data_IF_167579727513
#
_entry.id   IF_167579727513
#
_cell.length_a   1.000
_cell.length_b   1.000
_cell.length_c   1.000
_cell.angle_alpha   90.00
_cell.angle_beta   90.00
_cell.angle_gamma   90.00
#
_symmetry.space_group_name_H-M   'P 1'
#
loop_
_entity.id
_entity.type
_entity.pdbx_description
1 polymer ?
#
# COMPACT_ATOMS: atom_id res chain seq x y z
N UNK A 1 9.68 10.44 -13.29
CA UNK A 1 8.97 10.61 -11.76
C UNK A 1 7.84 11.77 -12.47
N UNK A 2 6.61 10.79 -12.15
CA UNK A 2 5.00 11.00 -12.40
C UNK A 2 4.35 11.62 -11.29
N UNK A 3 3.19 12.17 -11.32
CA UNK A 3 2.30 12.62 -10.17
C UNK A 3 0.51 12.43 -11.04
N UNK A 4 0.22 11.01 -10.70
CA UNK A 4 -0.87 10.96 -11.16
C UNK A 4 -2.14 11.36 -9.95
N UNK A 5 -2.95 12.32 -10.57
CA UNK A 5 -4.79 12.46 -10.35
C UNK A 5 -5.60 12.23 -10.57
N UNK A 6 -6.30 11.46 -10.07
CA UNK A 6 -7.74 11.15 -10.10
C UNK A 6 -8.66 11.68 -9.47
N UNK A 7 -10.29 10.99 -10.05
CA UNK A 7 -11.27 11.31 -9.33
C UNK A 7 -11.48 10.01 -8.49
N UNK A 8 -11.53 9.10 -9.72
CA UNK A 8 -11.32 7.61 -9.86
C UNK A 8 -10.07 6.89 -10.48
N UNK A 9 -9.59 5.86 -10.21
CA UNK A 9 -8.76 4.67 -11.02
C UNK A 9 -8.97 3.41 -10.89
N UNK A 10 -9.45 2.98 -11.79
CA UNK A 10 -10.13 1.59 -12.12
C UNK A 10 -9.28 0.79 -13.39
N UNK A 11 -8.51 -0.19 -12.95
CA UNK A 11 -8.25 -1.58 -13.89
C UNK A 11 -6.37 -2.01 -13.04
N UNK A 12 -5.76 -2.77 -13.54
CA UNK A 12 -5.08 -3.10 -13.09
C UNK A 12 -4.18 -2.54 -13.51
N UNK A 13 -2.76 -2.12 -12.86
CA UNK A 13 -1.16 -1.22 -13.22
C UNK A 13 -0.59 -2.24 -12.80
N UNK A 14 0.68 -2.73 -14.03
CA UNK A 14 1.92 -3.43 -13.99
C UNK A 14 2.71 -2.48 -14.89
N UNK A 15 3.93 -2.76 -13.73
CA UNK A 15 4.86 -1.81 -13.99
C UNK A 15 6.52 -2.09 -13.54
N UNK A 16 7.48 -2.35 -14.31
CA UNK A 16 8.67 -2.71 -14.01
C UNK A 16 9.99 -1.16 -14.49
N UNK A 17 10.22 -0.54 -13.65
CA UNK A 17 9.67 0.49 -12.40
C UNK A 17 8.27 1.33 -12.38
N UNK A 18 8.47 1.20 -11.40
CA UNK A 18 6.89 2.42 -11.00
C UNK A 18 7.36 3.27 -10.08
N UNK A 19 7.49 4.68 -10.39
CA UNK A 19 8.13 6.07 -9.76
C UNK A 19 7.02 7.13 -10.31
N UNK A 20 5.70 7.01 -8.99
CA UNK A 20 4.88 8.38 -9.06
C UNK A 20 4.78 8.46 -7.41
N UNK A 21 3.89 9.21 -7.76
CA UNK A 21 2.91 10.32 -6.42
C UNK A 21 1.48 9.64 -7.06
N UNK A 22 0.47 8.84 -6.38
CA UNK A 22 -0.76 8.75 -6.76
C UNK A 22 -1.88 9.39 -5.71
N UNK A 23 -2.59 10.21 -6.24
CA UNK A 23 -3.57 10.64 -5.34
C UNK A 23 -4.93 10.31 -6.10
N UNK A 24 -5.76 9.86 -5.68
CA UNK A 24 -7.42 9.69 -6.11
C UNK A 24 -8.08 9.70 -4.60
N UNK A 25 -9.56 10.33 -5.09
CA UNK A 25 -11.02 9.02 -4.21
C UNK A 25 -10.53 8.17 -3.97
N UNK A 26 -10.95 7.56 -5.18
CA UNK A 26 -11.20 6.03 -5.55
C UNK A 26 -10.57 5.55 -5.99
N UNK A 27 -9.64 4.34 -5.87
CA UNK A 27 -8.95 3.44 -6.50
C UNK A 27 -9.21 2.24 -6.46
N UNK A 28 -9.76 1.34 -7.11
CA UNK A 28 -9.78 -0.05 -7.55
C UNK A 28 -9.50 -0.82 -8.85
N UNK A 29 -9.09 -2.13 -7.94
CA UNK A 29 -7.66 -3.25 -9.07
C UNK A 29 -6.58 -3.42 -8.45
N UNK A 30 -5.82 -3.99 -8.97
CA UNK A 30 -4.39 -4.37 -8.81
C UNK A 30 -3.17 -3.52 -9.08
N UNK A 31 -2.27 -3.11 -8.16
CA UNK A 31 -0.99 -3.00 -8.46
C UNK A 31 -0.40 -3.76 -8.36
N UNK A 32 0.43 -4.31 -9.19
CA UNK A 32 1.80 -4.62 -9.33
C UNK A 32 3.05 -3.89 -9.88
N UNK A 33 4.09 -3.88 -9.46
CA UNK A 33 5.90 -3.37 -9.14
C UNK A 33 6.51 -4.07 -8.87
N UNK A 34 7.64 -4.10 -9.88
CA UNK A 34 9.42 -4.45 -9.19
C UNK A 34 10.40 -3.42 -9.67
N UNK A 35 10.40 -2.51 -8.88
CA UNK A 35 9.97 -2.23 -7.48
C UNK A 35 8.98 -1.30 -7.47
N UNK A 36 8.32 -0.31 -6.78
CA UNK A 36 7.18 0.77 -6.18
C UNK A 36 8.06 1.64 -5.79
N UNK A 37 8.51 2.69 -6.10
CA UNK A 37 8.62 4.01 -5.98
C UNK A 37 7.68 4.77 -5.58
N UNK A 38 6.57 5.33 -4.61
CA UNK A 38 5.72 5.83 -4.62
C UNK A 38 4.69 6.70 -3.46
N UNK A 39 4.37 7.17 -3.40
CA UNK A 39 3.76 8.10 -2.35
C UNK A 39 2.07 7.42 -2.60
N UNK A 40 1.37 7.04 -2.14
CA UNK A 40 -0.29 6.54 -2.44
C UNK A 40 -0.84 7.35 -1.79
N UNK A 41 -1.99 7.59 -1.87
CA UNK A 41 -3.02 8.50 -0.93
C UNK A 41 -4.32 8.61 -1.82
N UNK A 42 -5.14 7.73 -1.59
CA UNK A 42 -6.57 7.48 -1.64
C UNK A 42 -7.80 8.14 -0.71
N UNK A 43 -8.61 8.20 -0.88
CA UNK A 43 -10.03 8.25 0.06
C UNK A 43 -10.42 6.66 0.24
N UNK A 44 -10.44 6.08 -0.53
CA UNK A 44 -10.90 4.62 -0.32
C UNK A 44 -9.86 3.49 -1.47
N UNK A 45 -9.08 3.19 -1.29
CA UNK A 45 -8.65 1.75 -1.78
C UNK A 45 -8.86 0.50 -1.75
N UNK A 46 -9.57 -0.15 -2.50
CA UNK A 46 -10.12 -1.48 -2.84
C UNK A 46 -8.98 -2.51 -4.01
N UNK A 47 -8.56 -3.43 -3.51
CA UNK A 47 -8.17 -4.33 -4.43
C UNK A 47 -6.80 -5.17 -4.34
N UNK A 48 -5.67 -5.74 -4.86
CA UNK A 48 -4.61 -5.90 -4.39
C UNK A 48 -3.42 -4.94 -4.69
N UNK A 49 -2.26 -4.69 -3.77
CA UNK A 49 -1.03 -4.11 -3.83
C UNK A 49 0.15 -5.28 -3.93
N UNK A 50 0.94 -5.47 -5.03
CA UNK A 50 2.17 -7.03 -5.24
C UNK A 50 3.12 -5.81 -5.34
N UNK A 51 4.53 -6.15 -4.82
CA UNK A 51 5.55 -5.44 -5.38
C UNK A 51 6.91 -6.13 -4.36
N UNK A 52 7.86 -6.55 -5.30
CA UNK A 52 9.40 -6.76 -4.77
C UNK A 52 9.23 -6.26 -3.46
N UNK A 53 9.83 -4.93 -3.55
CA UNK A 53 10.00 -3.60 -2.79
C UNK A 53 9.07 -2.43 -2.82
N UNK A 54 8.93 -1.96 -1.83
CA UNK A 54 8.24 -0.66 -1.61
C UNK A 54 8.65 0.57 -1.13
N UNK A 55 9.29 1.26 -1.65
CA UNK A 55 10.01 2.46 -0.92
C UNK A 55 8.63 3.77 -1.15
N UNK A 56 8.07 4.16 0.08
CA UNK A 56 7.17 4.95 0.38
C UNK A 56 6.39 5.45 0.95
N UNK A 57 5.12 6.13 0.86
CA UNK A 57 3.75 6.08 2.04
C UNK A 57 2.27 5.58 1.15
N UNK A 58 1.62 5.09 2.16
CA UNK A 58 0.75 4.57 1.54
C UNK A 58 -0.37 5.05 2.81
N UNK A 59 -1.59 6.20 2.56
CA UNK A 59 -2.10 6.87 2.99
C UNK A 59 -3.69 6.20 2.56
N UNK A 60 -4.46 5.61 2.99
CA UNK A 60 -5.95 5.74 3.03
C UNK A 60 -7.08 5.58 4.53
N UNK A 61 -8.46 5.65 4.02
CA UNK A 61 -9.60 5.75 4.74
C UNK A 61 -9.83 4.24 4.84
N UNK A 62 -10.69 3.72 4.10
CA UNK A 62 -10.75 2.29 4.00
C UNK A 62 -9.87 2.24 3.07
N UNK A 63 -8.69 0.72 3.68
CA UNK A 63 -7.91 0.37 2.95
C UNK A 63 -8.72 -1.40 2.91
N UNK A 64 -8.76 -1.54 1.74
CA UNK A 64 -10.09 -2.71 1.30
C UNK A 64 -9.07 -4.03 0.39
N UNK A 65 -7.99 -4.30 1.10
CA UNK A 65 -6.51 -4.96 0.27
C UNK A 65 -5.79 -6.27 0.56
N UNK A 66 -5.83 -7.03 -0.27
CA UNK A 66 -4.14 -7.52 0.16
C UNK A 66 -3.10 -7.38 -0.28
N UNK A 67 -2.32 -6.92 0.52
CA UNK A 67 -0.22 -6.15 0.17
C UNK A 67 0.12 -7.73 0.56
N UNK A 68 1.15 -7.33 -0.70
CA UNK A 68 2.12 -8.23 -0.03
C UNK A 68 3.60 -7.60 -0.66
N UNK A 69 4.72 -7.62 0.18
CA UNK A 69 5.98 -6.94 -0.27
C UNK A 69 6.95 -8.40 0.23
N UNK A 70 8.31 -7.85 -0.36
CA UNK A 70 8.98 -8.53 0.12
C UNK A 70 9.72 -7.79 1.02
N UNK A 71 10.21 -6.52 0.67
CA UNK A 71 10.71 -5.41 1.76
C UNK A 71 9.08 -4.03 1.51
N UNK A 72 8.91 -3.52 2.44
CA UNK A 72 8.05 -2.65 2.74
C UNK A 72 9.53 -1.55 3.73
N UNK A 73 9.38 -0.46 2.82
CA UNK A 73 10.16 0.96 3.72
C UNK A 73 9.31 2.17 3.67
N UNK A 74 9.10 2.52 4.70
CA UNK A 74 8.13 4.00 4.61
C UNK A 74 7.25 3.75 5.22
N UNK A 75 5.47 4.22 5.28
CA UNK A 75 4.66 4.01 6.62
C UNK A 75 3.33 3.96 5.62
N UNK A 76 2.59 3.00 6.12
CA UNK A 76 1.11 2.30 6.32
C UNK A 76 0.65 3.00 7.36
N UNK A 77 -0.65 4.01 6.48
CA UNK A 77 -1.95 4.57 7.47
C UNK A 77 -2.74 4.39 6.53
N UNK A 78 -3.73 3.70 7.30
CA UNK A 78 -5.57 3.58 7.15
C UNK A 78 -6.44 3.99 8.74
N UNK A 79 -7.21 4.26 8.07
CA UNK A 79 -8.14 4.54 9.40
C UNK A 79 -8.76 3.05 9.56
N UNK A 80 -9.66 2.31 8.64
CA UNK A 80 -9.62 1.05 8.42
C UNK A 80 -9.12 0.14 7.68
N UNK A 81 -8.64 -1.18 8.16
CA UNK A 81 -7.74 -2.04 7.12
C UNK A 81 -8.91 -3.12 7.09
N UNK A 82 -9.27 -3.37 5.87
CA UNK A 82 -9.63 -5.20 5.97
C UNK A 82 -8.83 -5.63 4.89
N UNK A 83 -8.40 -6.48 5.07
CA UNK A 83 -7.38 -7.44 4.20
C UNK A 83 -5.73 -8.01 5.08
N UNK A 84 -5.34 -8.51 4.03
CA UNK A 84 -3.81 -9.22 4.78
C UNK A 84 -2.91 -8.38 4.05
N UNK A 85 -1.91 -8.17 5.43
CA UNK A 85 -0.23 -7.84 4.97
C UNK A 85 0.66 -8.57 4.91
N UNK A 86 1.37 -8.98 3.72
CA UNK A 86 2.50 -10.20 4.38
C UNK A 86 3.67 -9.34 3.58
N UNK A 87 4.89 -9.19 4.39
CA UNK A 87 6.38 -8.94 3.89
C UNK A 87 7.35 -10.12 4.50
N UNK A 88 8.42 -10.01 3.89
CA UNK A 88 9.38 -10.84 4.51
C UNK A 88 10.01 -9.62 5.51
N UNK A 89 10.33 -8.33 4.93
CA UNK A 89 10.91 -7.50 5.94
C UNK A 89 10.20 -6.05 5.47
N UNK A 90 9.58 -5.34 7.01
CA UNK A 90 9.23 -4.65 7.31
C UNK A 90 10.23 -3.22 8.31
N UNK A 91 10.25 -2.35 7.13
CA UNK A 91 10.85 -1.45 7.84
C UNK A 91 9.85 -0.18 8.12
N UNK A 92 9.26 -0.07 8.33
CA UNK A 92 7.57 0.58 8.60
C UNK A 92 6.88 0.89 10.04
N UNK A 93 6.18 2.28 9.61
CA UNK A 93 5.13 2.77 10.90
C UNK A 93 3.86 1.78 9.70
N UNK A 94 3.28 1.27 10.71
CA UNK A 94 1.81 0.80 10.50
C UNK A 94 0.98 1.02 11.18
N UNK A 95 0.00 2.09 10.87
CA UNK A 95 -0.77 2.65 11.88
C UNK A 95 -2.57 2.57 10.90
N UNK A 96 -3.34 2.03 11.97
CA UNK A 96 -4.94 1.59 11.52
C UNK A 96 -5.59 1.96 12.59
N UNK A 97 -6.76 2.37 13.04
CA UNK A 97 -7.66 2.47 13.77
C UNK A 97 -8.64 1.26 14.37
N UNK A 98 -8.64 0.85 13.45
CA UNK A 98 -9.55 -0.78 13.00
C UNK A 98 -8.96 -1.56 12.18
N UNK A 99 -8.50 -3.02 12.24
CA UNK A 99 -7.62 -4.05 11.70
C UNK A 99 -9.00 -5.31 11.49
N UNK A 100 -9.14 -5.82 10.25
CA UNK A 100 -9.85 -6.69 10.17
C UNK A 100 -9.15 -7.99 8.85
N UNK A 101 -8.26 -8.89 9.63
CA UNK A 101 -7.33 -9.54 8.32
C UNK A 101 -6.10 -9.65 9.61
N UNK A 102 -4.99 -10.31 8.24
CA UNK A 102 -3.66 -10.48 9.22
C UNK A 102 -2.58 -9.57 8.90
N UNK A 103 -1.86 -9.37 9.86
CA UNK A 103 -0.28 -8.57 9.30
C UNK A 103 0.38 -10.08 9.71
N UNK A 104 1.46 -10.15 8.63
CA UNK A 104 2.49 -10.65 8.63
C UNK A 104 3.71 -10.53 8.44
N UNK A 105 4.94 -10.23 9.04
CA UNK A 105 6.35 -10.37 8.72
C UNK A 105 7.44 -10.88 9.26
N UNK A 106 8.61 -11.34 8.47
CA UNK A 106 9.65 -12.15 8.82
C UNK A 106 10.19 -11.15 10.11
N UNK A 107 10.68 -9.83 9.92
CA UNK A 107 11.60 -8.98 10.51
C UNK A 107 10.54 -7.46 10.44
N UNK A 108 10.66 -7.37 11.67
CA UNK A 108 10.05 -6.14 11.58
C UNK A 108 10.76 -5.04 12.62
N UNK A 109 11.08 -4.09 11.92
CA UNK A 109 11.64 -2.64 12.63
C UNK A 109 10.76 -1.48 12.82
N UNK A 110 10.15 -1.23 13.10
CA UNK A 110 9.27 0.39 13.06
C UNK A 110 7.74 0.03 14.22
N UNK A 111 6.87 0.71 14.13
CA UNK A 111 6.13 0.56 14.94
C UNK A 111 4.66 0.18 14.28
N UNK A 112 4.05 -0.27 15.29
CA UNK A 112 2.69 -0.81 14.47
C UNK A 112 1.87 -0.75 15.66
N UNK A 113 0.49 0.09 15.38
CA UNK A 113 -0.27 0.78 15.90
C UNK A 113 -1.54 0.22 14.85
N UNK A 114 -2.24 -0.15 16.23
CA UNK A 114 -4.20 -0.67 15.37
C UNK A 114 -4.71 -0.49 16.43
#
# INVERSE_FOLDING_TARGET
MGNLKSQSMMGNLKSQPLMSNIKSESMMGNLKSQPLMSNIKSESLMGNLKSQSMMGNLKSQPLMSNIKYESLMGNLKSQSMMGNLKSQTLMSSLKSESLMGNLKSQSMMGNLKS
#
